data_IF_966727694375
#
_entry.id   IF_966727694375
#
_cell.length_a   1.000
_cell.length_b   1.000
_cell.length_c   1.000
_cell.angle_alpha   90.00
_cell.angle_beta   90.00
_cell.angle_gamma   90.00
#
_symmetry.space_group_name_H-M   'P 1'
#
loop_
_entity.id
_entity.type
_entity.pdbx_description
1 polymer ?
#
# COMPACT_ATOMS: atom_id res chain seq x y z
N UNK A 1 -4.72 -4.07 3.33
CA UNK A 1 -4.17 -4.50 1.83
C UNK A 1 -4.73 -2.86 1.21
N UNK A 2 -5.50 -2.47 1.14
CA UNK A 2 -6.25 -1.10 0.79
C UNK A 2 -4.84 -0.19 1.86
N UNK A 3 -4.34 -0.65 2.61
CA UNK A 3 -3.38 -0.10 3.88
C UNK A 3 -2.28 -0.16 3.00
N UNK A 4 -1.74 -1.24 2.43
CA UNK A 4 -0.02 -1.44 2.24
C UNK A 4 -0.56 -0.46 0.83
N UNK A 5 -0.99 -0.50 -0.07
CA UNK A 5 -1.72 0.37 -1.25
C UNK A 5 -1.39 1.63 -0.92
N UNK A 6 -1.91 2.19 0.33
CA UNK A 6 -2.15 3.48 0.70
C UNK A 6 -1.05 4.05 1.76
N UNK A 7 -0.17 3.02 1.97
CA UNK A 7 0.98 3.34 2.96
C UNK A 7 1.99 3.21 1.24
N UNK A 8 1.69 2.81 0.92
CA UNK A 8 2.69 3.26 -0.79
C UNK A 8 2.40 4.55 -1.08
N UNK A 9 0.67 4.56 -2.06
CA UNK A 9 0.28 5.90 -2.15
C UNK A 9 0.79 6.83 -1.12
N UNK A 10 0.26 6.68 0.35
CA UNK A 10 0.58 8.11 0.98
C UNK A 10 2.30 8.01 1.29
N UNK A 11 2.88 7.78 1.13
CA UNK A 11 4.53 7.36 0.80
C UNK A 11 5.07 8.05 -0.61
N UNK A 12 4.16 7.70 -1.61
CA UNK A 12 4.17 8.92 -3.01
C UNK A 12 3.55 10.22 -2.55
N UNK A 13 2.59 10.13 -2.15
CA UNK A 13 1.91 11.56 -1.59
C UNK A 13 2.39 12.46 -0.84
N UNK A 14 3.68 12.26 0.17
CA UNK A 14 3.85 13.41 0.89
C UNK A 14 5.18 13.89 0.81
N UNK A 15 5.90 13.87 -1.07
CA UNK A 15 6.98 14.47 -1.32
C UNK A 15 7.55 15.85 -1.98
N UNK A 16 8.10 16.85 -1.80
CA UNK A 16 9.05 17.79 -3.00
C UNK A 16 10.07 17.71 -2.55
N UNK A 17 11.33 18.16 -3.62
CA UNK A 17 11.26 19.12 -4.48
C UNK A 17 12.33 19.33 -5.54
N UNK A 18 11.77 19.70 -7.02
CA UNK A 18 13.16 20.24 -7.89
C UNK A 18 14.32 19.75 -7.82
N UNK A 19 14.02 18.91 -9.55
CA UNK A 19 15.61 18.66 -10.69
C UNK A 19 16.45 18.54 -9.70
N UNK A 20 16.94 17.39 -8.59
CA UNK A 20 18.39 17.14 -8.96
C UNK A 20 18.17 15.50 -8.69
N UNK A 21 19.58 15.19 -8.54
CA UNK A 21 20.40 13.66 -8.72
C UNK A 21 19.92 13.41 -7.13
N UNK A 22 19.47 13.75 -6.17
CA UNK A 22 19.10 13.89 -4.93
C UNK A 22 18.39 13.09 -3.95
N UNK A 23 19.03 12.32 -3.71
CA UNK A 23 18.29 11.36 -2.57
C UNK A 23 17.32 12.16 -1.78
N UNK A 24 15.99 12.33 -1.63
CA UNK A 24 14.97 12.69 -1.04
C UNK A 24 14.55 11.82 0.28
N UNK A 25 14.85 12.56 1.10
CA UNK A 25 14.26 11.96 2.71
C UNK A 25 12.51 12.26 3.08
N UNK A 26 11.97 11.54 2.99
CA UNK A 26 10.65 12.02 3.90
C UNK A 26 9.89 11.36 4.98
N UNK A 27 9.07 11.65 5.52
CA UNK A 27 7.91 12.99 4.98
C UNK A 27 8.85 14.73 5.27
N UNK A 28 8.55 15.22 4.49
CA UNK A 28 8.71 16.87 4.95
C UNK A 28 7.93 17.35 6.20
N UNK A 29 7.11 16.81 6.41
CA UNK A 29 6.05 17.24 7.56
C UNK A 29 5.64 15.87 8.37
N UNK A 30 6.35 15.69 9.71
CA UNK A 30 5.60 14.42 10.36
C UNK A 30 4.24 14.01 9.98
N UNK A 31 3.78 12.98 10.10
CA UNK A 31 2.52 12.09 9.77
C UNK A 31 1.55 12.61 11.27
N UNK A 32 0.76 13.08 11.41
CA UNK A 32 -0.12 13.26 12.72
C UNK A 32 -0.11 11.61 13.23
N UNK A 33 0.28 11.90 14.51
CA UNK A 33 0.57 10.62 15.21
C UNK A 33 -0.12 10.46 16.71
N UNK A 34 -1.82 10.20 16.90
CA UNK A 34 -2.88 9.29 15.78
C UNK A 34 -2.74 10.42 14.63
N UNK A 35 -3.54 9.41 13.86
CA UNK A 35 -4.04 9.99 12.58
C UNK A 35 -5.43 9.39 12.80
N UNK A 36 -6.58 10.23 13.06
CA UNK A 36 -7.44 9.83 12.86
C UNK A 36 -8.54 10.37 11.34
N UNK A 37 -9.26 9.42 10.70
CA UNK A 37 -9.33 9.22 9.50
C UNK A 37 -10.95 9.21 9.44
N UNK A 38 -12.06 10.07 9.49
CA UNK A 38 -13.39 10.10 9.71
C UNK A 38 -14.34 9.03 8.41
N UNK A 39 -15.35 8.53 8.94
CA UNK A 39 -16.02 7.60 8.36
C UNK A 39 -16.37 7.96 6.93
N UNK A 40 -16.25 7.00 5.93
CA UNK A 40 -16.57 7.54 4.93
C UNK A 40 -16.87 5.81 3.85
N UNK A 41 -17.57 6.40 2.76
CA UNK A 41 -17.92 4.91 1.84
C UNK A 41 -16.55 4.71 1.03
N UNK A 42 -16.35 3.33 1.05
CA UNK A 42 -14.88 2.93 0.79
C UNK A 42 -15.53 2.48 -0.91
N UNK A 43 -15.15 2.83 -2.22
CA UNK A 43 -15.09 2.48 -3.40
C UNK A 43 -13.63 2.34 -3.81
N UNK A 44 -12.84 1.42 -3.90
CA UNK A 44 -11.93 1.26 -4.82
C UNK A 44 -11.17 -0.39 -5.26
N UNK A 45 -11.13 -0.09 -6.69
CA UNK A 45 -10.61 -1.49 -7.52
C UNK A 45 -9.13 -0.97 -7.46
N UNK A 46 -8.13 -1.75 -7.64
CA UNK A 46 -6.55 -1.77 -7.76
C UNK A 46 -6.95 -3.43 -9.07
N UNK A 47 -7.25 -3.65 -9.97
CA UNK A 47 -7.40 -4.88 -10.79
C UNK A 47 -5.50 -5.58 -11.17
N UNK A 48 -5.47 -6.70 -11.03
CA UNK A 48 -5.87 -7.99 -10.46
C UNK A 48 -5.86 -7.59 -8.95
N UNK A 49 -5.23 -7.07 -8.21
CA UNK A 49 -4.78 -7.50 -6.63
C UNK A 49 -6.35 -8.00 -5.86
N UNK A 50 -7.15 -6.40 -6.05
CA UNK A 50 -8.54 -6.30 -4.88
C UNK A 50 -9.76 -5.44 -5.85
N UNK A 51 -10.72 -6.12 -5.30
CA UNK A 51 -11.68 -4.96 -5.70
C UNK A 51 -12.71 -4.81 -4.53
N UNK A 52 -13.13 -3.61 -4.41
CA UNK A 52 -14.00 -3.33 -2.96
C UNK A 52 -15.58 -2.64 -3.70
N UNK A 53 -16.30 -3.31 -3.13
CA UNK A 53 -17.99 -3.05 -4.20
C UNK A 53 -18.42 -1.87 -3.69
N UNK A 54 -19.45 -1.43 -4.40
CA UNK A 54 -19.82 -0.34 -3.80
C UNK A 54 -21.07 -0.57 -2.64
N UNK A 55 -21.18 0.31 -2.28
CA UNK A 55 -21.86 0.14 -0.87
C UNK A 55 -21.25 -0.23 0.31
N UNK A 56 -19.85 -0.60 -0.07
CA UNK A 56 -18.96 -0.71 1.11
C UNK A 56 -18.92 0.47 2.06
N UNK A 57 -18.68 0.64 3.57
CA UNK A 57 -18.03 1.49 4.24
C UNK A 57 -17.39 1.15 5.11
N UNK A 58 -16.72 2.47 5.74
CA UNK A 58 -16.43 2.13 7.27
C UNK A 58 -16.25 3.71 8.07
N UNK A 59 -16.59 2.79 9.59
CA UNK A 59 -16.49 3.89 10.54
C UNK A 59 -15.01 4.65 10.54
N UNK A 60 -14.89 5.38 11.78
CA UNK A 60 -13.41 6.33 12.10
C UNK A 60 -12.62 5.43 12.40
N UNK A 61 -11.39 5.82 11.42
CA UNK A 61 -10.27 5.06 11.47
C UNK A 61 -9.17 5.69 12.35
N UNK A 62 -8.86 4.85 13.21
CA UNK A 62 -7.41 5.18 14.13
C UNK A 62 -6.25 4.25 13.69
N UNK A 63 -5.43 5.30 13.18
CA UNK A 63 -4.07 4.83 12.76
C UNK A 63 -2.96 5.75 13.93
N UNK A 64 -1.78 4.64 13.97
CA UNK A 64 -0.84 5.14 15.09
C UNK A 64 0.43 4.28 14.76
N UNK A 65 1.48 5.12 14.83
CA UNK A 65 3.01 4.76 14.51
C UNK A 65 3.48 5.02 13.12
N UNK A 66 2.91 6.01 12.68
CA UNK A 66 3.03 6.73 11.15
C UNK A 66 4.11 7.75 11.28
N UNK A 67 4.04 8.27 12.47
CA UNK A 67 5.23 8.74 12.98
C UNK A 67 6.73 8.33 12.53
N UNK A 68 6.85 7.02 12.79
CA UNK A 68 8.17 6.17 12.66
C UNK A 68 8.39 6.08 10.83
N UNK A 69 7.42 6.48 10.46
CA UNK A 69 7.27 6.28 8.54
C UNK A 69 8.38 6.91 7.98
N UNK A 70 9.88 6.24 7.41
CA UNK A 70 10.55 7.10 6.94
C UNK A 70 10.62 6.37 5.49
N UNK A 71 10.83 7.19 4.52
CA UNK A 71 11.06 6.58 3.11
C UNK A 71 12.18 7.45 2.19
N UNK A 72 12.68 6.90 1.47
CA UNK A 72 13.65 7.41 0.65
C UNK A 72 13.63 7.55 -0.47
N UNK A 73 13.65 8.28 -1.99
CA UNK A 73 13.52 7.93 -3.26
C UNK A 73 14.45 8.90 -4.25
N UNK A 74 14.51 8.47 -5.45
CA UNK A 74 15.33 8.86 -6.50
C UNK A 74 14.75 8.75 -7.87
N UNK A 75 14.77 9.94 -8.28
CA UNK A 75 13.65 10.11 -9.90
C UNK A 75 15.07 10.05 -10.92
N UNK A 76 15.41 9.23 -11.66
CA UNK A 76 16.06 9.23 -13.07
C UNK A 76 15.64 9.89 -14.28
N UNK A 77 15.51 10.96 -14.41
CA UNK A 77 13.99 11.63 -15.19
C UNK A 77 14.79 11.27 -16.88
N UNK A 78 16.46 11.16 -16.90
CA UNK A 78 16.49 10.80 -18.35
C UNK A 78 15.97 9.15 -18.79
N UNK A 79 16.04 8.36 -17.47
CA UNK A 79 15.68 6.79 -17.67
C UNK A 79 14.45 6.60 -17.20
N UNK A 80 13.09 7.22 -16.85
CA UNK A 80 12.18 7.67 -16.15
C UNK A 80 12.04 6.40 -15.18
N UNK A 81 12.98 6.30 -13.86
CA UNK A 81 13.70 5.30 -13.16
C UNK A 81 12.89 5.75 -11.56
N UNK A 82 12.35 5.29 -10.96
CA UNK A 82 12.20 5.73 -9.45
C UNK A 82 12.52 4.46 -8.41
N UNK A 83 13.73 4.98 -7.90
CA UNK A 83 14.35 4.04 -6.63
C UNK A 83 13.93 4.69 -5.20
N UNK A 84 12.80 3.40 -4.45
CA UNK A 84 11.96 4.21 -4.19
C UNK A 84 12.23 3.26 -2.19
N UNK A 85 13.07 3.61 -1.37
CA UNK A 85 13.04 2.75 -0.25
C UNK A 85 12.00 3.29 1.08
N UNK A 86 11.00 2.57 1.76
CA UNK A 86 10.27 2.95 2.67
C UNK A 86 10.65 1.78 3.98
N UNK A 87 10.84 2.63 5.19
CA UNK A 87 10.73 1.62 6.47
C UNK A 87 9.77 2.16 7.33
N UNK A 88 8.99 1.41 8.08
CA UNK A 88 7.94 1.51 9.07
C UNK A 88 8.19 0.94 10.39
N UNK A 89 8.87 1.30 11.72
CA UNK A 89 9.07 0.90 12.79
C UNK A 89 7.97 -0.06 13.12
N UNK A 90 6.94 0.23 13.37
CA UNK A 90 5.46 -0.16 13.71
C UNK A 90 4.21 0.59 13.40
N UNK A 91 3.34 -0.44 13.10
CA UNK A 91 2.05 0.50 12.96
C UNK A 91 0.92 -0.02 13.47
N UNK A 92 -0.13 0.46 13.99
CA UNK A 92 -1.49 -0.21 14.54
C UNK A 92 -2.51 0.51 13.73
N UNK A 93 -3.44 0.20 13.47
CA UNK A 93 -4.53 0.38 12.96
C UNK A 93 -5.89 -0.06 13.53
N UNK A 94 -6.82 0.44 13.55
CA UNK A 94 -8.16 -0.02 13.98
C UNK A 94 -9.22 0.96 13.43
N UNK A 95 -10.26 0.40 13.60
CA UNK A 95 -11.75 0.62 12.86
C UNK A 95 -12.92 -0.07 12.94
N UNK A 96 -14.16 0.26 12.59
CA UNK A 96 -15.15 -0.56 12.03
C UNK A 96 -15.56 -0.11 10.43
N UNK A 97 -15.99 -1.59 9.87
CA UNK A 97 -15.95 -1.86 8.49
C UNK A 97 -17.41 -2.76 8.01
N UNK A 98 -17.81 -2.64 7.12
CA UNK A 98 -18.67 -2.69 6.67
C UNK A 98 -18.34 -3.13 5.11
N UNK A 99 -17.48 -4.23 4.42
CA UNK A 99 -17.37 -4.60 2.80
C UNK A 99 -17.16 -5.77 2.63
N UNK A 100 -17.81 -5.65 1.11
CA UNK A 100 -17.54 -6.84 0.20
C UNK A 100 -16.85 -6.83 -0.85
N UNK A 101 -16.50 -7.51 -1.46
CA UNK A 101 -15.60 -7.55 -2.93
C UNK A 101 -14.78 -8.65 -2.82
N UNK A 102 -13.90 -8.55 -3.53
CA UNK A 102 -12.90 -9.57 -4.33
C UNK A 102 -11.61 -9.15 -4.12
N UNK A 103 -10.88 -10.21 -3.70
CA UNK A 103 -9.11 -10.49 -2.88
C UNK A 103 -8.74 -11.77 -3.95
N UNK A 104 -7.62 -11.09 -5.02
CA UNK A 104 -6.82 -11.66 -5.22
C UNK A 104 -5.24 -11.91 -4.57
N UNK A 105 -5.16 -12.91 -4.23
CA UNK A 105 -3.93 -13.14 -3.24
C UNK A 105 -2.91 -14.16 -4.22
N UNK A 106 -3.38 -14.72 -4.87
CA UNK A 106 -2.47 -15.55 -6.32
C UNK A 106 -1.25 -14.96 -6.90
N UNK A 107 -0.02 -15.76 -6.46
CA UNK A 107 -0.12 -16.97 -6.76
C UNK A 107 0.32 -17.44 -4.97
N UNK A 108 -0.02 -16.63 -3.84
CA UNK A 108 0.15 -17.43 -2.59
C UNK A 108 -1.38 -18.20 -2.46
N UNK A 109 -1.13 -19.62 -1.60
CA UNK A 109 -1.85 -20.16 -1.14
C UNK A 109 -2.82 -20.05 -0.49
N UNK A 110 -3.89 -20.64 -0.63
CA UNK A 110 -5.19 -20.12 0.43
C UNK A 110 -5.47 -20.35 2.20
N UNK A 111 -4.00 -21.16 2.28
CA UNK A 111 -3.90 -20.98 3.67
C UNK A 111 -2.59 -20.26 4.18
N UNK A 112 -1.63 -19.63 3.23
CA UNK A 112 -1.25 -18.04 3.66
C UNK A 112 -1.79 -16.97 3.41
N UNK A 113 -2.49 -16.88 2.09
CA UNK A 113 -2.87 -15.52 1.96
C UNK A 113 -4.34 -15.94 1.44
N UNK A 114 -5.43 -16.14 1.76
CA UNK A 114 -6.79 -16.37 1.39
C UNK A 114 -7.13 -15.68 0.48
N UNK A 115 -7.65 -16.15 -0.93
CA UNK A 115 -8.11 -15.30 -2.48
C UNK A 115 -9.34 -15.54 -2.54
N UNK A 116 -10.30 -15.02 -3.07
CA UNK A 116 -11.62 -15.42 -3.27
C UNK A 116 -12.54 -14.00 -2.83
N UNK A 117 -14.10 -13.94 -3.41
CA UNK A 117 -14.97 -13.21 -2.80
C UNK A 117 -15.40 -12.98 -1.23
N UNK A 118 -14.87 -11.43 -1.01
CA UNK A 118 -14.86 -11.28 1.05
C UNK A 118 -16.07 -10.70 1.00
N UNK A 119 -16.58 -10.84 2.37
CA UNK A 119 -17.67 -10.07 3.19
C UNK A 119 -17.63 -10.01 4.48
N UNK A 120 -18.08 -8.97 5.15
CA UNK A 120 -18.16 -8.89 6.78
C UNK A 120 -18.37 -7.39 7.12
N UNK A 121 -18.82 -7.92 8.21
CA UNK A 121 -18.96 -6.02 8.84
C UNK A 121 -18.09 -6.54 10.40
N UNK A 122 -17.90 -5.26 11.14
CA UNK A 122 -18.00 -5.33 12.64
C UNK A 122 -16.13 -4.26 12.80
N UNK A 123 -15.36 -4.76 13.63
CA UNK A 123 -14.24 -4.24 14.36
C UNK A 123 -13.17 -4.97 13.43
N UNK A 124 -12.09 -4.06 13.04
CA UNK A 124 -10.77 -4.52 11.99
C UNK A 124 -9.63 -4.17 13.07
N UNK A 125 -8.85 -4.77 13.25
CA UNK A 125 -7.37 -4.40 13.33
C UNK A 125 -6.26 -4.58 12.89
N UNK A 126 -4.74 -3.93 12.49
CA UNK A 126 -3.93 -4.27 11.80
C UNK A 126 -2.82 -3.82 12.95
N UNK A 127 -1.57 -4.67 13.27
CA UNK A 127 -0.24 -4.27 13.92
C UNK A 127 0.60 -5.10 13.13
N UNK A 128 1.41 -4.07 12.75
CA UNK A 128 2.65 -4.82 12.23
C UNK A 128 4.03 -3.71 12.18
N UNK A 129 5.05 -4.93 12.93
CA UNK A 129 5.95 -4.33 13.23
C UNK A 129 7.48 -4.44 11.71
N UNK A 130 8.38 -3.35 11.91
CA UNK A 130 9.38 -3.48 10.79
C UNK A 130 9.37 -3.86 9.68
N UNK A 131 8.35 -3.08 9.20
CA UNK A 131 7.74 -3.09 7.42
C UNK A 131 9.12 -2.34 6.72
N UNK A 132 9.50 -3.64 5.83
CA UNK A 132 10.27 -2.48 5.09
C UNK A 132 10.33 -2.77 3.34
N UNK A 133 9.91 -1.87 2.42
CA UNK A 133 9.49 -2.07 1.03
C UNK A 133 11.07 -1.27 -0.07
N UNK A 134 11.62 -1.93 -0.38
CA UNK A 134 12.49 -1.22 -1.66
C UNK A 134 12.50 -1.80 -2.80
N UNK A 135 12.00 -0.73 -4.13
CA UNK A 135 11.58 -1.26 -5.24
C UNK A 135 12.11 -0.36 -6.27
N UNK A 136 12.08 -0.44 -6.92
CA UNK A 136 12.72 0.05 -8.79
C UNK A 136 11.66 0.08 -9.78
N UNK A 137 11.25 1.29 -9.97
CA UNK A 137 10.24 1.26 -11.15
C UNK A 137 11.11 1.98 -12.44
N UNK A 138 10.57 1.78 -13.39
CA UNK A 138 11.28 1.95 -14.80
C UNK A 138 9.94 2.37 -15.91
N UNK A 139 9.79 3.17 -15.94
CA UNK A 139 8.51 4.21 -16.08
C UNK A 139 8.11 4.29 -18.20
N UNK A 140 7.11 4.23 -18.71
CA UNK A 140 7.52 4.60 -19.96
C UNK A 140 6.06 5.99 -20.07
N UNK A 141 6.51 6.48 -20.75
CA UNK A 141 5.86 7.82 -21.16
C UNK A 141 5.19 7.82 -22.46
N UNK A 142 4.01 7.47 -22.92
CA UNK A 142 3.52 7.32 -23.84
C UNK A 142 3.47 8.82 -24.57
N UNK A 143 4.01 9.30 -25.86
CA UNK A 143 4.14 10.66 -25.89
C UNK A 143 2.72 11.01 -26.87
N UNK A 144 2.01 10.43 -27.31
CA UNK A 144 0.51 10.51 -27.93
C UNK A 144 -0.40 10.93 -26.86
N UNK A 145 -0.55 10.04 -25.98
CA UNK A 145 -1.79 10.25 -25.36
C UNK A 145 -1.29 11.23 -23.93
N UNK A 146 0.34 11.63 -24.01
CA UNK A 146 1.04 11.58 -22.40
C UNK A 146 0.76 11.13 -21.18
N UNK A 147 0.16 10.07 -21.38
CA UNK A 147 0.29 9.06 -20.10
C UNK A 147 1.27 8.41 -20.04
N UNK A 148 1.95 7.88 -18.36
CA UNK A 148 2.49 7.25 -17.87
C UNK A 148 2.19 5.37 -18.04
N UNK A 149 3.35 4.56 -17.88
CA UNK A 149 2.94 3.28 -17.81
C UNK A 149 4.38 2.79 -16.86
N UNK A 150 3.65 1.66 -15.82
CA UNK A 150 5.28 0.91 -15.35
C UNK A 150 5.50 0.06 -16.51
N UNK A 151 6.95 0.18 -17.12
CA UNK A 151 7.40 -0.86 -17.98
C UNK A 151 8.00 -2.08 -17.26
N UNK A 152 8.79 -1.03 -16.13
CA UNK A 152 9.72 -2.63 -15.36
C UNK A 152 9.74 -2.22 -13.90
N UNK A 153 8.72 -3.37 -12.91
CA UNK A 153 8.85 -3.44 -11.28
C UNK A 153 9.83 -4.72 -11.10
N UNK A 154 10.95 -4.06 -10.33
CA UNK A 154 11.28 -4.66 -9.19
C UNK A 154 11.40 -4.43 -7.66
N UNK A 155 10.99 -5.25 -7.20
CA UNK A 155 11.22 -5.35 -5.65
C UNK A 155 12.12 -6.35 -5.04
N UNK A 156 13.14 -5.47 -4.69
CA UNK A 156 14.50 -5.70 -3.80
C UNK A 156 14.30 -6.36 -2.74
N UNK A 157 13.39 -6.01 -2.07
CA UNK A 157 12.97 -6.31 -0.13
C UNK A 157 11.19 -5.96 -0.43
N UNK A 158 10.87 -7.23 0.18
CA UNK A 158 9.22 -6.64 0.68
C UNK A 158 8.93 -7.23 2.11
N UNK A 159 9.34 -7.03 3.46
CA UNK A 159 9.41 -7.34 3.97
C UNK A 159 8.92 -6.99 5.52
N UNK A 160 8.51 -7.44 6.59
CA UNK A 160 7.80 -7.25 7.85
C UNK A 160 8.18 -7.88 9.10
N UNK A 161 7.85 -6.99 10.20
CA UNK A 161 8.54 -8.38 11.22
C UNK A 161 8.25 -9.70 12.12
N UNK A 162 8.65 -10.20 12.62
CA UNK A 162 7.47 -11.33 13.21
C UNK A 162 6.24 -11.16 13.78
N UNK A 163 6.23 -9.31 14.80
CA UNK A 163 4.68 -9.06 15.34
C UNK A 163 3.56 -8.58 14.07
N UNK A 164 3.32 -9.19 13.10
CA UNK A 164 2.14 -8.95 12.33
C UNK A 164 0.94 -9.73 12.87
N UNK A 165 0.30 -8.95 13.47
CA UNK A 165 -1.46 -9.46 14.04
C UNK A 165 -2.51 -8.80 12.86
N UNK A 166 -3.65 -9.65 12.90
CA UNK A 166 -4.69 -8.85 11.63
C UNK A 166 -6.49 -9.75 12.52
N UNK A 167 -7.01 -8.76 12.48
CA UNK A 167 -8.65 -9.27 12.48
C UNK A 167 -9.25 -8.46 11.77
N UNK A 168 -10.23 -9.23 11.27
CA UNK A 168 -11.14 -8.38 10.88
C UNK A 168 -12.92 -8.65 11.37
N UNK A 169 -12.57 -9.46 12.61
CA UNK A 169 -13.47 -10.10 13.70
C UNK A 169 -13.97 -11.20 12.90
N UNK A 170 -15.25 -12.24 13.51
CA UNK A 170 -15.46 -13.57 13.06
C UNK A 170 -16.29 -13.34 11.77
N UNK A 171 -17.42 -12.56 11.73
CA UNK A 171 -17.83 -12.23 10.80
C UNK A 171 -17.17 -12.02 9.09
N UNK A 172 -16.03 -11.86 9.17
CA UNK A 172 -15.35 -11.53 8.00
C UNK A 172 -15.15 -12.95 7.29
N UNK A 173 -15.18 -13.57 6.20
CA UNK A 173 -16.15 -14.66 5.14
C UNK A 173 -14.69 -13.84 3.69
N UNK A 174 -13.31 -15.54 3.67
CA UNK A 174 -13.29 -15.28 2.40
C UNK A 174 -13.53 -16.18 1.47
N UNK A 175 -13.75 -16.21 0.37
CA UNK A 175 -14.05 -17.57 -0.19
C UNK A 175 -15.51 -18.36 0.49
N UNK A 176 -16.59 -17.43 0.92
CA UNK A 176 -17.30 -18.41 2.00
C UNK A 176 -16.87 -18.81 2.97
N UNK A 177 -15.75 -19.22 3.56
CA UNK A 177 -15.45 -19.71 4.65
C UNK A 177 -14.48 -18.14 5.65
N UNK A 178 -14.95 -18.27 7.31
CA UNK A 178 -14.22 -17.36 7.98
C UNK A 178 -13.23 -17.95 8.00
N UNK A 179 -12.05 -16.70 8.43
CA UNK A 179 -10.72 -16.47 8.84
C UNK A 179 -10.38 -16.87 10.12
N UNK A 180 -9.61 -18.28 10.39
CA UNK A 180 -8.95 -18.20 12.18
C UNK A 180 -8.01 -17.07 11.97
N UNK A 181 -8.30 -15.88 11.97
CA UNK A 181 -6.98 -14.83 12.88
C UNK A 181 -6.05 -14.87 13.25
N UNK A 182 -5.84 -15.68 14.64
CA UNK A 182 -5.02 -15.82 15.78
C UNK A 182 -4.11 -16.96 14.79
N UNK A 183 -4.57 -17.97 14.41
CA UNK A 183 -3.09 -18.80 13.94
C UNK A 183 -2.99 -18.41 12.34
N UNK A 184 -4.19 -17.53 11.73
CA UNK A 184 -3.21 -17.02 10.33
C UNK A 184 -2.45 -16.46 10.61
N UNK A 185 -2.62 -15.62 11.79
CA UNK A 185 -1.48 -14.45 12.32
C UNK A 185 -0.02 -15.17 12.54
N UNK A 186 -0.37 -15.93 13.59
CA UNK A 186 0.97 -16.34 14.51
C UNK A 186 1.64 -17.32 12.78
N UNK A 187 1.23 -17.37 11.49
CA UNK A 187 1.77 -18.11 10.58
C UNK A 187 2.13 -17.45 9.58
N UNK A 188 1.57 -16.37 9.19
CA UNK A 188 1.82 -14.93 8.31
C UNK A 188 3.07 -15.02 8.00
N UNK A 189 4.08 -14.74 8.77
CA UNK A 189 5.64 -13.89 8.43
C UNK A 189 6.06 -15.43 7.72
N UNK A 190 6.18 -16.57 8.13
CA UNK A 190 6.93 -17.50 7.73
C UNK A 190 6.42 -18.14 6.79
N UNK A 191 5.00 -17.89 6.22
CA UNK A 191 4.14 -18.40 4.83
C UNK A 191 4.75 -17.22 3.97
N UNK A 192 4.62 -15.78 3.63
CA UNK A 192 4.43 -14.86 3.37
C UNK A 192 6.36 -14.85 2.92
N UNK A 193 7.15 -15.05 3.49
CA UNK A 193 8.18 -15.36 3.01
C UNK A 193 9.15 -16.27 2.33
N UNK A 194 8.39 -17.50 2.62
CA UNK A 194 8.77 -18.85 2.37
C UNK A 194 8.03 -18.86 0.59
N UNK A 195 6.37 -18.16 0.37
CA UNK A 195 6.00 -18.70 -0.84
C UNK A 195 5.96 -17.00 -1.68
N UNK A 196 6.56 -15.64 -1.03
CA UNK A 196 7.17 -14.56 -1.44
C UNK A 196 8.09 -14.94 -1.95
N UNK A 197 9.18 -15.42 -1.59
CA UNK A 197 10.38 -16.33 -2.11
C UNK A 197 10.10 -17.02 -3.51
N UNK A 198 9.20 -17.81 -3.42
CA UNK A 198 8.65 -18.97 -4.12
C UNK A 198 8.24 -18.08 -5.85
N UNK A 199 7.44 -17.55 -5.19
CA UNK A 199 6.93 -16.68 -6.29
C UNK A 199 6.79 -15.36 -6.69
N UNK A 200 7.94 -14.83 -6.66
CA UNK A 200 8.39 -13.40 -6.40
C UNK A 200 8.13 -12.70 -7.93
N UNK A 201 8.63 -13.24 -8.64
CA UNK A 201 8.21 -12.24 -10.29
C UNK A 201 6.92 -12.89 -10.39
N UNK A 202 6.24 -13.63 -10.24
CA UNK A 202 4.38 -13.45 -10.60
C UNK A 202 3.73 -12.58 -9.54
N UNK A 203 4.20 -12.12 -8.45
CA UNK A 203 3.81 -11.45 -7.64
C UNK A 203 4.52 -10.23 -8.32
N UNK A 204 5.78 -9.84 -8.64
CA UNK A 204 6.06 -8.68 -8.75
C UNK A 204 5.19 -7.99 -10.03
N UNK A 205 5.08 -9.03 -11.09
CA UNK A 205 4.26 -8.66 -12.62
C UNK A 205 2.56 -8.46 -12.08
N UNK A 206 2.08 -9.39 -10.95
CA UNK A 206 0.79 -8.89 -10.50
C UNK A 206 0.69 -7.03 -9.73
N UNK A 207 1.72 -6.75 -9.25
CA UNK A 207 1.74 -5.74 -8.41
C UNK A 207 2.53 -4.36 -9.48
N UNK A 208 2.85 -4.98 -10.88
CA UNK A 208 3.25 -3.96 -11.76
C UNK A 208 1.81 -3.50 -12.66
N UNK A 209 1.13 -4.80 -13.08
CA UNK A 209 -0.55 -4.55 -13.66
C UNK A 209 -1.01 -3.99 -12.88
N UNK A 210 -1.53 -3.93 -11.44
CA UNK A 210 -2.01 -3.37 -11.02
C UNK A 210 -1.82 -1.60 -10.71
N UNK A 211 -0.15 -1.74 -10.48
CA UNK A 211 0.27 -0.19 -10.76
C UNK A 211 0.03 0.46 -12.10
N UNK A 212 -0.09 -0.29 -12.84
CA UNK A 212 -0.10 0.63 -14.25
C UNK A 212 -2.03 0.78 -14.18
N UNK A 213 -3.05 0.52 -13.78
CA UNK A 213 -4.31 0.59 -13.21
C UNK A 213 -4.07 2.21 -13.00
N UNK A 214 -3.47 2.27 -11.56
CA UNK A 214 -3.52 3.73 -10.93
C UNK A 214 -2.23 4.54 -11.75
N UNK A 215 -1.14 4.37 -12.12
CA UNK A 215 -0.19 5.09 -12.67
C UNK A 215 -0.49 6.17 -13.85
N UNK A 216 -2.03 5.07 -14.48
CA UNK A 216 -2.19 5.42 -16.34
C UNK A 216 -2.79 6.64 -16.01
N UNK A 217 -3.36 6.86 -15.16
CA UNK A 217 -4.03 8.29 -15.43
C UNK A 217 -3.16 9.67 -15.11
N UNK A 218 -2.06 9.49 -15.07
CA UNK A 218 -0.68 10.47 -14.34
C UNK A 218 -0.56 11.02 -15.90
N UNK A 219 0.11 12.07 -15.84
CA UNK A 219 0.94 12.31 -16.94
C UNK A 219 2.48 12.58 -16.26
N UNK A 220 3.89 12.87 -16.92
CA UNK A 220 4.77 13.37 -16.38
C UNK A 220 4.92 13.96 -14.93
N UNK A 221 4.16 15.20 -15.56
CA UNK A 221 4.36 16.54 -14.59
C UNK A 221 3.63 16.13 -13.63
N UNK A 222 2.11 15.50 -13.54
CA UNK A 222 1.49 15.11 -12.68
C UNK A 222 1.86 14.36 -11.83
N UNK A 223 2.73 13.47 -12.59
CA UNK A 223 3.43 12.53 -11.18
C UNK A 223 4.72 13.11 -10.78
N UNK A 224 5.10 13.95 -11.39
CA UNK A 224 6.72 14.58 -11.16
C UNK A 224 5.92 16.26 -9.83
N UNK A 225 4.81 16.17 -10.15
CA UNK A 225 3.70 17.06 -8.94
C UNK A 225 3.60 16.23 -7.95
N UNK A 226 3.18 15.15 -8.15
CA UNK A 226 2.38 13.95 -6.62
C UNK A 226 3.85 13.63 -6.29
N UNK A 227 4.94 13.71 -6.91
CA UNK A 227 5.96 13.31 -6.32
C UNK A 227 6.86 14.30 -5.76
N UNK A 228 6.98 15.27 -6.19
CA UNK A 228 7.99 16.72 -6.25
C UNK A 228 6.98 17.81 -5.49
N UNK A 229 5.54 18.08 -4.87
CA UNK A 229 4.93 18.84 -4.44
C UNK A 229 5.03 19.17 -2.87
N UNK A 230 5.98 18.34 -1.98
CA UNK A 230 5.71 18.43 -0.71
C UNK A 230 6.70 19.68 0.46
N UNK A 231 7.00 20.83 -0.90
CA UNK A 231 8.26 21.81 -0.27
C UNK A 231 7.31 22.72 0.46
N UNK A 232 6.16 22.67 0.75
CA UNK A 232 5.57 23.92 1.03
C UNK A 232 5.46 24.23 2.44
N UNK A 233 5.69 24.96 3.49
CA UNK A 233 5.41 25.17 4.52
C UNK A 233 4.25 24.23 5.17
N UNK A 234 4.95 23.04 6.10
CA UNK A 234 3.44 22.24 6.81
C UNK A 234 2.14 23.07 7.21
N UNK A 235 1.48 22.92 6.47
CA UNK A 235 -0.08 23.38 6.75
C UNK A 235 0.05 23.31 8.42
N UNK A 236 -0.52 24.45 9.62
CA UNK A 236 -1.01 24.74 10.73
C UNK A 236 -1.80 23.20 10.94
N UNK A 237 -1.52 22.58 12.29
CA UNK A 237 -2.45 21.72 12.04
C UNK A 237 -4.02 22.39 12.67
N UNK A 238 -5.50 21.87 11.66
CA UNK A 238 -6.42 22.69 12.35
C UNK A 238 -6.98 21.59 13.28
N UNK A 239 -6.82 21.74 14.25
CA UNK A 239 -7.85 21.36 15.82
C UNK A 239 -9.18 21.29 15.06
#
# INVERSE_FOLDING_TARGET
MKLFGIIVLLAAASSAAILKDTRETGPPCPIPDPLNSPAKPINATLDPLFRIDMGSSRGDLLATGLSGLSYEYTIILITLTLDFHLTLPSVHLSGEYDATGYLDARPFSQACVPSGNYSGNGSAFLDASQVELDIRVVLFANLITNKLSIRTLTINTLSFGGDVSMSFGPNWLIGGSPVEWESWSAGLKACFDAEFAANKAAITEKIRLAGNGWIGQYTIDELLELIGGGGGPCPTPSY
#
